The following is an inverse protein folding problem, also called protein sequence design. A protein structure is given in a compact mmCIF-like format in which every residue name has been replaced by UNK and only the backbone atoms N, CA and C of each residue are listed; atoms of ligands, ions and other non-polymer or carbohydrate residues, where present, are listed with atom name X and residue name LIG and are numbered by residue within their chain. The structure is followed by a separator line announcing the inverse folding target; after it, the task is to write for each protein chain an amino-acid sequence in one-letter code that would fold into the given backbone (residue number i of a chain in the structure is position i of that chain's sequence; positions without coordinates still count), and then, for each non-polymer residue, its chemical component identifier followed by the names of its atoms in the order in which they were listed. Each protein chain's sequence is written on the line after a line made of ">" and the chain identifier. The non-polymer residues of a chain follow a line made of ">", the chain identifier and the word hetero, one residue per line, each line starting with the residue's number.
data_IF_205117256110
#
_entry.id   IF_205117256110
#
_cell.length_a   1.000
_cell.length_b   1.000
_cell.length_c   1.000
_cell.angle_alpha   90.00
_cell.angle_beta   90.00
_cell.angle_gamma   90.00
#
_symmetry.space_group_name_H-M   'P 1'
#
loop_
_entity.id
_entity.type
_entity.pdbx_description
1 polymer ?
#
# COMPACT_ATOMS: atom_id res chain seq x y z
N UNK A 1 -22.36 -9.66 -4.26
CA UNK A 1 -23.55 -8.81 -4.45
C UNK A 1 -23.61 -7.19 -4.50
N UNK A 2 -23.64 -6.43 -5.50
CA UNK A 2 -23.12 -4.45 -5.84
C UNK A 2 -23.99 -4.44 -4.39
N UNK A 3 -23.20 -3.38 -3.91
CA UNK A 3 -23.28 -2.94 -2.83
C UNK A 3 -24.13 -1.95 -2.69
N UNK A 4 -25.57 -1.24 -1.78
CA UNK A 4 -26.84 -0.81 -1.93
C UNK A 4 -26.09 0.55 -2.03
N UNK A 5 -27.44 1.55 -3.12
CA UNK A 5 -26.80 2.73 -3.41
C UNK A 5 -25.92 2.84 -4.82
N UNK A 6 -24.98 1.82 -4.94
CA UNK A 6 -24.32 2.38 -6.24
C UNK A 6 -25.02 2.01 -7.59
N UNK A 7 -24.62 3.10 -8.01
CA UNK A 7 -25.66 3.54 -9.52
C UNK A 7 -24.68 2.92 -10.64
N UNK A 8 -24.92 2.50 -11.80
CA UNK A 8 -23.99 1.83 -12.59
C UNK A 8 -23.89 2.96 -13.81
N UNK A 9 -22.62 3.55 -13.96
CA UNK A 9 -22.32 4.30 -15.01
C UNK A 9 -21.44 3.55 -16.50
N UNK A 10 -22.79 4.04 -17.32
CA UNK A 10 -22.44 3.61 -18.70
C UNK A 10 -21.81 4.52 -19.65
N UNK A 11 -21.01 4.60 -20.20
CA UNK A 11 -20.09 5.02 -21.42
C UNK A 11 -21.41 4.89 -22.57
N UNK A 12 -21.20 5.80 -24.03
CA UNK A 12 -22.32 6.08 -25.03
C UNK A 12 -22.94 4.89 -25.47
N UNK A 13 -21.38 3.68 -25.40
CA UNK A 13 -21.65 2.83 -26.22
C UNK A 13 -22.80 1.34 -25.39
N UNK A 14 -22.93 2.17 -23.80
CA UNK A 14 -24.10 1.05 -23.07
C UNK A 14 -23.32 0.03 -22.49
N UNK A 15 -21.84 0.52 -22.34
CA UNK A 15 -21.06 -0.40 -21.63
C UNK A 15 -20.80 0.00 -20.36
N UNK A 16 -21.16 -0.86 -19.62
CA UNK A 16 -20.69 -0.55 -17.77
C UNK A 16 -18.97 0.09 -17.35
N UNK A 17 -18.67 1.08 -17.16
CA UNK A 17 -17.20 1.76 -16.59
C UNK A 17 -17.12 1.47 -15.48
N UNK A 18 -18.31 1.71 -14.41
CA UNK A 18 -18.05 1.20 -13.07
C UNK A 18 -19.08 2.06 -12.38
N UNK A 19 -19.05 2.46 -10.78
CA UNK A 19 -20.42 2.85 -10.46
C UNK A 19 -20.37 4.01 -9.57
N UNK A 20 -21.38 4.55 -9.55
CA UNK A 20 -21.42 6.13 -8.32
C UNK A 20 -21.72 5.95 -7.15
N UNK A 21 -21.45 6.51 -6.39
CA UNK A 21 -22.32 6.47 -4.63
C UNK A 21 -22.39 7.46 -4.47
N UNK A 22 -24.10 7.52 -3.99
CA UNK A 22 -23.64 9.16 -3.19
C UNK A 22 -24.55 8.40 -1.58
N UNK A 23 -23.14 9.10 -0.79
CA UNK A 23 -24.03 8.63 0.76
C UNK A 23 -23.43 10.12 1.11
N UNK A 24 -25.15 10.34 1.76
CA UNK A 24 -25.30 11.77 2.06
C UNK A 24 -25.14 12.89 1.07
N UNK A 25 -23.74 13.55 1.10
CA UNK A 25 -22.94 14.65 0.66
C UNK A 25 -21.64 14.40 -0.24
N UNK A 26 -21.10 13.08 0.06
CA UNK A 26 -20.33 12.47 -0.25
C UNK A 26 -20.28 11.65 -2.00
N UNK A 27 -20.02 11.84 -3.03
CA UNK A 27 -19.78 11.20 -4.12
C UNK A 27 -18.85 10.60 -4.29
N UNK A 28 -19.02 9.84 -4.76
CA UNK A 28 -17.81 8.99 -5.10
C UNK A 28 -17.74 7.45 -6.35
N UNK A 29 -16.75 7.54 -7.04
CA UNK A 29 -16.55 6.85 -7.95
C UNK A 29 -16.01 5.60 -7.61
N UNK A 30 -16.75 4.31 -8.63
CA UNK A 30 -15.46 3.01 -8.38
C UNK A 30 -15.91 2.24 -9.53
N UNK A 31 -14.66 1.62 -9.82
CA UNK A 31 -13.73 0.86 -10.93
C UNK A 31 -14.80 -0.36 -11.06
N UNK A 32 -14.71 -1.15 -11.88
CA UNK A 32 -15.35 -2.36 -11.55
C UNK A 32 -14.68 -3.54 -11.09
N UNK A 33 -13.77 -3.38 -10.42
CA UNK A 33 -13.43 -4.09 -8.78
C UNK A 33 -13.73 -3.08 -7.86
N UNK A 34 -14.51 -2.39 -7.71
CA UNK A 34 -14.81 -1.56 -6.40
C UNK A 34 -13.90 -0.67 -5.95
N UNK A 35 -12.88 -0.30 -6.66
CA UNK A 35 -12.16 0.90 -6.09
C UNK A 35 -12.14 1.90 -6.13
N UNK A 36 -12.12 2.65 -5.64
CA UNK A 36 -12.57 4.28 -5.46
C UNK A 36 -11.82 4.95 -6.25
N UNK A 37 -12.03 5.52 -7.28
CA UNK A 37 -11.76 6.22 -8.62
C UNK A 37 -11.68 7.94 -8.65
N UNK A 38 -12.14 8.12 -7.41
CA UNK A 38 -12.52 9.89 -7.05
C UNK A 38 -11.79 10.12 -5.71
N UNK A 39 -11.40 11.42 -5.66
CA UNK A 39 -11.02 11.94 -4.37
C UNK A 39 -12.71 12.54 -3.82
N UNK A 40 -12.64 12.66 -2.40
CA UNK A 40 -13.54 13.42 -1.54
C UNK A 40 -14.39 14.23 -2.35
N UNK A 41 -15.91 14.89 -2.10
CA UNK A 41 -15.91 15.75 -2.46
C UNK A 41 -16.01 16.88 -4.10
N UNK A 42 -15.85 15.52 -4.63
CA UNK A 42 -16.20 15.75 -6.02
C UNK A 42 -17.41 15.99 -6.28
N UNK A 43 -18.03 16.55 -7.73
CA UNK A 43 -19.44 16.61 -8.12
C UNK A 43 -19.78 15.22 -8.61
N UNK A 44 -21.13 15.02 -9.22
CA UNK A 44 -21.42 14.05 -10.13
C UNK A 44 -20.54 13.79 -11.38
N UNK A 45 -20.76 15.20 -12.01
CA UNK A 45 -19.51 15.29 -13.10
C UNK A 45 -18.80 14.77 -13.44
N UNK A 46 -17.43 14.95 -12.62
CA UNK A 46 -16.34 14.48 -12.14
C UNK A 46 -16.29 13.35 -12.07
N UNK A 47 -17.57 12.77 -11.22
CA UNK A 47 -17.37 11.07 -10.71
C UNK A 47 -17.74 10.62 -12.37
N UNK A 48 -18.38 10.84 -12.78
CA UNK A 48 -18.76 10.35 -14.94
C UNK A 48 -17.34 10.19 -15.34
N UNK A 49 -16.72 11.76 -15.40
CA UNK A 49 -15.51 11.60 -15.97
C UNK A 49 -14.37 10.90 -15.72
N UNK A 50 -14.39 10.89 -14.33
CA UNK A 50 -13.14 9.62 -13.75
C UNK A 50 -13.18 8.47 -14.42
N UNK A 51 -14.61 7.81 -14.35
CA UNK A 51 -14.74 6.77 -15.13
C UNK A 51 -14.55 6.23 -16.40
N UNK A 52 -15.31 6.98 -17.20
CA UNK A 52 -15.01 7.72 -18.45
C UNK A 52 -13.42 7.73 -19.22
N UNK A 53 -12.59 8.40 -18.30
CA UNK A 53 -11.52 8.68 -18.45
C UNK A 53 -10.85 7.13 -18.26
N UNK A 54 -11.03 6.54 -17.19
CA UNK A 54 -10.29 5.43 -16.92
C UNK A 54 -10.66 4.25 -17.39
N UNK A 55 -11.96 3.84 -18.17
CA UNK A 55 -12.40 3.13 -19.02
C UNK A 55 -12.23 1.80 -18.38
N UNK A 56 -12.17 0.75 -18.87
CA UNK A 56 -12.04 -0.41 -18.77
C UNK A 56 -10.69 -1.09 -18.93
N UNK A 57 -9.99 -0.87 -19.45
CA UNK A 57 -8.63 -1.08 -20.30
C UNK A 57 -7.77 -1.98 -19.09
N UNK A 58 -7.67 -1.34 -17.50
CA UNK A 58 -6.93 -1.80 -16.94
C UNK A 58 -7.19 -3.52 -16.21
N UNK A 59 -8.49 -4.16 -16.61
CA UNK A 59 -8.99 -5.44 -16.54
C UNK A 59 -7.93 -6.43 -17.25
N UNK A 60 -7.77 -5.96 -18.40
CA UNK A 60 -6.42 -6.56 -18.95
C UNK A 60 -4.75 -6.70 -18.58
N UNK A 61 -4.93 -5.89 -17.43
CA UNK A 61 -3.28 -5.63 -16.83
C UNK A 61 -3.08 -7.20 -16.36
N UNK A 62 -1.71 -7.34 -16.28
CA UNK A 62 -1.34 -8.78 -15.46
C UNK A 62 -1.54 -7.90 -13.77
N UNK A 63 -1.74 -8.92 -12.81
CA UNK A 63 -1.82 -8.57 -11.19
C UNK A 63 -0.50 -9.74 -10.53
N UNK A 64 -0.74 -9.03 -9.40
CA UNK A 64 -0.49 -9.95 -7.84
C UNK A 64 -1.41 -9.84 -6.90
N UNK A 65 -1.72 -11.41 -7.23
CA UNK A 65 -2.43 -11.94 -5.93
C UNK A 65 -2.01 -12.23 -4.75
N UNK A 66 -2.51 -11.70 -3.87
CA UNK A 66 -1.88 -11.76 -1.88
C UNK A 66 -3.26 -12.94 -1.77
N UNK A 67 -2.77 -14.45 -1.16
CA UNK A 67 -3.59 -15.80 -1.16
C UNK A 67 -3.89 -15.33 0.12
N UNK A 68 -4.54 -15.79 1.15
CA UNK A 68 -4.98 -15.88 2.71
C UNK A 68 -3.93 -16.64 2.93
N UNK A 69 -2.85 -17.45 2.41
CA UNK A 69 -2.08 -17.81 3.16
C UNK A 69 -0.37 -16.72 3.18
N UNK A 70 -0.88 -15.99 2.52
CA UNK A 70 0.56 -14.77 2.16
C UNK A 70 1.49 -14.84 0.94
N UNK A 71 0.74 -15.78 -0.15
CA UNK A 71 1.60 -16.50 -0.93
C UNK A 71 1.06 -14.72 -2.02
N UNK A 72 2.58 -14.77 -2.95
CA UNK A 72 2.18 -13.57 -4.28
C UNK A 72 1.90 -14.10 -5.36
N UNK A 73 0.86 -14.60 -5.91
CA UNK A 73 0.81 -15.57 -7.11
C UNK A 73 0.70 -14.23 -8.58
N UNK A 74 1.54 -14.13 -9.71
CA UNK A 74 0.90 -13.91 -10.48
C UNK A 74 -0.40 -14.38 -11.44
N UNK A 75 -1.23 -13.28 -12.29
CA UNK A 75 -2.84 -13.49 -12.17
C UNK A 75 -2.77 -12.86 -13.01
N UNK A 76 -3.79 -13.12 -13.66
CA UNK A 76 -5.11 -11.93 -14.62
C UNK A 76 -6.47 -12.03 -14.56
N UNK A 77 -7.07 -10.91 -14.84
CA UNK A 77 -8.48 -10.97 -14.34
C UNK A 77 -9.18 -12.08 -15.64
N UNK A 78 -9.57 -12.94 -15.55
CA UNK A 78 -10.91 -13.84 -16.34
C UNK A 78 -12.02 -13.23 -16.39
N UNK A 79 -12.72 -12.48 -15.32
CA UNK A 79 -14.16 -12.19 -15.68
C UNK A 79 -13.84 -11.07 -13.65
N UNK A 80 -14.97 -10.00 -14.30
CA UNK A 80 -15.23 -8.97 -13.15
C UNK A 80 -16.76 -8.82 -12.89
N UNK A 81 -17.52 -9.62 -11.89
CA UNK A 81 -19.03 -8.97 -12.18
C UNK A 81 -19.49 -8.33 -10.53
N UNK A 82 -20.31 -8.21 -10.45
CA UNK A 82 -21.06 -7.65 -9.22
C UNK A 82 -20.98 -8.91 -7.98
N UNK A 83 -20.97 -9.98 -8.36
CA UNK A 83 -20.78 -11.05 -7.55
C UNK A 83 -19.44 -11.65 -6.86
N UNK A 84 -18.61 -11.52 -7.98
CA UNK A 84 -17.28 -12.02 -7.83
C UNK A 84 -16.35 -11.59 -8.83
N UNK A 85 -14.67 -11.71 -8.74
CA UNK A 85 -13.72 -11.70 -9.56
C UNK A 85 -13.00 -12.57 -9.61
N UNK A 86 -13.11 -13.27 -11.10
CA UNK A 86 -12.33 -14.37 -11.33
C UNK A 86 -10.94 -14.09 -11.76
N UNK A 87 -9.85 -14.40 -10.62
CA UNK A 87 -8.30 -14.26 -11.26
C UNK A 87 -8.07 -15.52 -11.56
N UNK A 88 -6.88 -15.78 -12.47
CA UNK A 88 -6.47 -16.52 -13.25
C UNK A 88 -4.82 -16.81 -13.22
N UNK A 89 -4.22 -17.86 -12.71
CA UNK A 89 -2.84 -17.88 -12.28
C UNK A 89 -2.22 -18.00 -13.82
N UNK A 90 -1.33 -16.95 -13.85
CA UNK A 90 -0.62 -16.99 -15.27
C UNK A 90 1.16 -17.07 -15.34
N UNK A 91 1.73 -17.40 -14.25
CA UNK A 91 3.38 -17.98 -14.44
C UNK A 91 3.73 -18.09 -16.09
N UNK A 92 4.43 -16.74 -16.05
CA UNK A 92 5.01 -16.98 -17.29
C UNK A 92 4.60 -16.62 -18.84
N UNK A 93 3.00 -16.20 -19.02
CA UNK A 93 1.84 -15.99 -19.50
C UNK A 93 1.68 -17.02 -20.09
N UNK A 94 1.80 -18.48 -19.22
CA UNK A 94 1.09 -19.63 -19.77
C UNK A 94 -0.46 -19.78 -19.41
N UNK A 95 -1.53 -18.83 -19.10
CA UNK A 95 -2.46 -18.69 -19.45
C UNK A 95 -3.36 -18.66 -20.18
N UNK A 96 -3.12 -18.36 -21.15
CA UNK A 96 -3.26 -18.25 -22.36
C UNK A 96 -2.78 -19.13 -23.51
N UNK A 97 -2.32 -20.50 -22.83
CA UNK A 97 -1.68 -21.26 -23.72
C UNK A 97 -2.49 -22.45 -24.15
N UNK A 98 -3.38 -22.80 -25.11
CA UNK A 98 -3.87 -23.76 -25.80
C UNK A 98 -4.01 -24.86 -25.13
N UNK A 99 -4.83 -25.79 -23.67
CA UNK A 99 -4.61 -26.20 -23.44
C UNK A 99 -4.42 -26.64 -21.77
N UNK A 100 -3.67 -25.35 -21.23
CA UNK A 100 -3.66 -25.08 -19.87
C UNK A 100 -4.63 -24.93 -19.18
N UNK A 101 -4.40 -25.38 -17.78
CA UNK A 101 -5.44 -25.92 -16.95
C UNK A 101 -5.06 -24.65 -15.32
N UNK A 102 -5.00 -23.32 -15.78
CA UNK A 102 -3.90 -22.71 -14.93
C UNK A 102 -5.12 -23.18 -13.48
N UNK A 103 -4.59 -22.43 -12.52
CA UNK A 103 -5.33 -22.43 -11.21
C UNK A 103 -6.21 -21.62 -11.12
N UNK A 104 -7.42 -21.65 -10.95
CA UNK A 104 -8.40 -20.14 -10.39
C UNK A 104 -8.83 -19.97 -9.07
N UNK A 105 -8.71 -18.49 -8.88
CA UNK A 105 -9.18 -17.97 -7.65
C UNK A 105 -10.64 -16.71 -8.06
N UNK A 106 -11.25 -16.99 -6.90
CA UNK A 106 -12.41 -16.37 -6.88
C UNK A 106 -12.24 -15.15 -5.61
N UNK A 107 -12.24 -14.35 -5.64
CA UNK A 107 -12.32 -13.12 -4.90
C UNK A 107 -13.97 -11.98 -5.12
N UNK A 108 -14.35 -11.98 -3.56
CA UNK A 108 -15.59 -11.30 -3.29
C UNK A 108 -15.49 -10.06 -4.33
N UNK A 109 -16.95 -9.28 -4.85
CA UNK A 109 -16.64 -7.85 -4.86
C UNK A 109 -17.68 -7.18 -4.08
N UNK A 110 -17.20 -5.75 -4.23
CA UNK A 110 -16.08 -5.54 -4.22
C UNK A 110 -14.14 -6.09 -3.82
N UNK A 111 -13.51 -5.95 -4.98
CA UNK A 111 -11.92 -6.94 -4.23
C UNK A 111 -11.53 -6.18 -3.22
N UNK A 112 -11.14 -6.74 -2.12
CA UNK A 112 -10.97 -6.32 -1.05
C UNK A 112 -9.67 -5.72 -1.04
N UNK A 113 -9.32 -4.66 -0.41
CA UNK A 113 -8.05 -3.90 -1.45
C UNK A 113 -6.51 -3.94 -0.44
N UNK A 114 -5.58 -4.56 -1.55
CA UNK A 114 -4.38 -5.06 -1.32
C UNK A 114 -4.56 -6.19 -1.75
N UNK A 115 -5.36 -7.07 -1.81
CA UNK A 115 -5.24 -8.78 -2.40
C UNK A 115 -4.98 -8.65 -3.71
N UNK A 116 -5.45 -7.63 -4.69
CA UNK A 116 -5.08 -7.82 -6.08
C UNK A 116 -4.39 -6.43 -6.80
N UNK A 117 -3.32 -6.49 -6.87
CA UNK A 117 -2.85 -5.31 -7.52
C UNK A 117 -1.69 -5.45 -8.69
N UNK A 118 -1.72 -4.54 -9.33
CA UNK A 118 -0.40 -4.36 -10.80
C UNK A 118 0.46 -4.10 -10.71
N UNK A 119 1.25 -4.16 -8.95
CA UNK A 119 2.85 -4.11 -9.02
C UNK A 119 3.23 -5.81 -8.72
N UNK A 120 4.53 -6.15 -8.73
CA UNK A 120 5.10 -7.05 -9.04
C UNK A 120 6.73 -7.20 -8.03
N UNK A 121 6.39 -7.64 -7.21
CA UNK A 121 7.63 -7.06 -6.14
C UNK A 121 8.83 -8.01 -6.92
N UNK A 122 10.34 -7.26 -7.03
CA UNK A 122 11.03 -8.07 -7.98
C UNK A 122 11.17 -8.91 -7.06
N UNK A 123 12.01 -10.20 -8.01
CA UNK A 123 12.95 -11.13 -7.49
C UNK A 123 14.10 -11.00 -6.29
N UNK A 124 13.62 -11.48 -5.16
CA UNK A 124 14.77 -11.39 -4.04
C UNK A 124 15.15 -12.23 -3.67
N UNK A 125 16.46 -12.18 -2.75
CA UNK A 125 17.58 -12.83 -2.43
C UNK A 125 17.30 -12.72 -1.08
N UNK A 126 16.32 -13.55 0.05
CA UNK A 126 16.12 -13.31 1.38
C UNK A 126 17.34 -14.25 2.16
N UNK A 127 18.09 -14.45 1.29
CA UNK A 127 19.48 -15.69 2.05
C UNK A 127 19.05 -16.62 3.04
N UNK A 128 20.60 -17.21 3.50
CA UNK A 128 20.19 -17.78 4.82
C UNK A 128 20.98 -18.04 5.92
N UNK A 129 20.74 -17.01 6.58
CA UNK A 129 21.25 -16.79 8.11
C UNK A 129 21.47 -17.91 9.25
N UNK A 130 22.73 -17.73 9.55
CA UNK A 130 23.52 -19.07 10.19
C UNK A 130 23.50 -18.66 11.72
N UNK A 131 23.22 -18.78 12.76
CA UNK A 131 23.99 -18.84 14.27
C UNK A 131 25.08 -19.22 14.63
N UNK A 132 25.80 -18.96 15.26
CA UNK A 132 27.24 -19.57 15.97
C UNK A 132 27.60 -20.38 16.36
N UNK A 133 26.33 -21.80 16.21
CA UNK A 133 26.65 -22.94 16.08
C UNK A 133 27.00 -23.43 14.31
N UNK A 134 26.98 -22.72 13.16
CA UNK A 134 26.51 -22.82 11.89
C UNK A 134 24.54 -23.26 11.53
N UNK A 135 24.00 -22.92 12.42
CA UNK A 135 22.50 -23.47 11.96
C UNK A 135 21.92 -22.84 11.43
N UNK A 136 20.81 -22.83 10.25
CA UNK A 136 20.00 -22.07 9.78
C UNK A 136 18.98 -21.24 10.67
N UNK A 137 19.39 -19.97 10.83
CA UNK A 137 18.00 -19.09 11.76
C UNK A 137 16.73 -18.82 10.87
N UNK A 138 15.77 -19.28 11.52
CA UNK A 138 14.56 -19.05 10.87
C UNK A 138 14.18 -17.75 11.43
N UNK A 139 14.14 -16.60 11.10
CA UNK A 139 13.63 -15.54 12.00
C UNK A 139 12.62 -15.22 11.18
N UNK A 140 11.77 -14.28 12.43
CA UNK A 140 10.01 -14.31 12.40
C UNK A 140 9.53 -15.50 13.33
N UNK A 141 10.27 -16.87 13.60
CA UNK A 141 10.22 -17.90 14.24
C UNK A 141 10.89 -18.17 15.11
N UNK A 142 12.00 -17.61 15.58
CA UNK A 142 12.81 -17.98 16.35
C UNK A 142 12.26 -18.68 18.09
N UNK A 143 11.29 -17.30 18.75
CA UNK A 143 10.83 -17.26 20.10
C UNK A 143 9.94 -18.50 20.41
N UNK A 144 8.94 -18.33 19.04
CA UNK A 144 7.86 -19.14 19.59
C UNK A 144 6.77 -19.06 20.84
N UNK A 145 6.76 -19.64 21.88
CA UNK A 145 5.97 -18.81 23.18
C UNK A 145 7.10 -18.87 24.24
N UNK A 146 8.12 -18.97 24.11
CA UNK A 146 9.59 -18.97 24.92
C UNK A 146 9.94 -17.56 25.61
N UNK A 147 10.16 -17.40 26.15
CA UNK A 147 11.43 -16.29 26.54
C UNK A 147 12.70 -15.52 25.74
N UNK A 148 12.61 -13.98 25.25
CA UNK A 148 13.28 -13.90 24.08
C UNK A 148 14.56 -13.55 25.59
N UNK A 149 16.36 -14.20 25.20
CA UNK A 149 17.50 -13.82 25.60
C UNK A 149 17.30 -12.25 26.07
N UNK A 150 17.88 -11.76 26.77
CA UNK A 150 18.10 -9.92 27.31
C UNK A 150 19.12 -9.53 26.51
N UNK A 151 19.72 -10.52 25.84
CA UNK A 151 21.23 -10.11 24.95
C UNK A 151 20.61 -9.71 23.92
N UNK A 152 19.96 -10.40 23.36
CA UNK A 152 19.91 -10.23 22.08
C UNK A 152 18.84 -8.63 21.76
N UNK A 153 18.15 -8.08 22.56
CA UNK A 153 18.13 -6.44 22.32
C UNK A 153 18.55 -5.73 22.11
N UNK A 154 20.09 -6.11 22.02
CA UNK A 154 21.05 -4.96 21.84
C UNK A 154 22.30 -5.85 20.59
N UNK A 155 21.80 -6.96 20.24
CA UNK A 155 22.49 -7.80 19.18
C UNK A 155 21.56 -8.07 17.94
N UNK A 156 22.77 -7.48 16.75
CA UNK A 156 22.20 -7.58 15.64
C UNK A 156 23.33 -8.10 14.44
N UNK A 157 23.03 -9.58 14.28
CA UNK A 157 23.66 -10.56 14.04
C UNK A 157 23.76 -10.35 12.61
N UNK A 158 22.95 -10.82 11.55
CA UNK A 158 22.69 -10.27 10.13
C UNK A 158 22.16 -8.71 9.72
N UNK A 159 22.66 -7.66 9.64
CA UNK A 159 22.13 -6.59 9.28
C UNK A 159 21.90 -7.05 7.60
N UNK A 160 22.33 -7.22 6.77
CA UNK A 160 22.21 -7.29 5.93
C UNK A 160 21.34 -8.04 4.98
N UNK A 161 20.48 -8.86 6.21
CA UNK A 161 19.03 -9.19 5.97
C UNK A 161 18.18 -8.34 5.48
N UNK A 162 18.19 -6.94 5.83
CA UNK A 162 17.32 -6.13 5.72
C UNK A 162 17.12 -5.26 4.05
N UNK A 163 18.70 -6.21 3.23
CA UNK A 163 18.77 -5.10 2.29
C UNK A 163 17.32 -5.64 0.94
N UNK A 164 16.76 -6.37 0.93
CA UNK A 164 15.43 -6.54 0.45
C UNK A 164 14.78 -5.55 0.14
N UNK A 165 14.50 -4.84 1.72
CA UNK A 165 14.16 -3.71 1.71
C UNK A 165 13.88 -2.62 1.46
N UNK A 166 15.35 -2.31 1.01
CA UNK A 166 15.67 -1.08 -0.29
C UNK A 166 15.47 -1.55 -1.16
N UNK A 167 15.90 -2.51 -2.15
CA UNK A 167 15.37 -2.91 -3.40
C UNK A 167 14.22 -3.40 -3.87
N UNK A 168 12.68 -3.55 -2.53
CA UNK A 168 11.91 -3.22 -2.75
C UNK A 168 11.44 -1.88 -2.68
N UNK A 169 11.56 -1.65 -1.74
CA UNK A 169 11.46 0.28 -1.82
C UNK A 169 11.05 1.11 -3.24
N UNK A 170 12.85 0.77 -4.18
CA UNK A 170 13.01 1.53 -4.85
C UNK A 170 12.28 1.12 -6.19
N UNK A 171 11.88 -0.35 -6.22
CA UNK A 171 10.61 -0.86 -7.06
C UNK A 171 9.68 -0.29 -6.80
N UNK A 172 8.99 0.12 -5.87
CA UNK A 172 7.88 0.08 -5.65
C UNK A 172 7.56 1.62 -5.43
N UNK A 173 8.62 2.75 -5.76
CA UNK A 173 8.77 4.19 -6.04
C UNK A 173 9.21 4.02 -7.52
N UNK A 174 9.18 3.25 -8.37
CA UNK A 174 9.30 3.40 -9.75
C UNK A 174 8.20 3.15 -10.49
N UNK A 175 7.63 1.46 -9.81
CA UNK A 175 6.24 1.48 -10.29
C UNK A 175 5.09 2.41 -9.60
N UNK A 176 5.16 3.41 -8.35
CA UNK A 176 4.20 4.28 -8.71
C UNK A 176 4.37 5.86 -9.27
N UNK A 177 5.69 6.01 -9.49
CA UNK A 177 6.01 6.78 -10.45
C UNK A 177 5.42 6.69 -11.95
N UNK A 178 5.34 5.11 -12.33
CA UNK A 178 5.19 4.77 -13.75
C UNK A 178 3.37 4.69 -14.24
N UNK A 179 3.22 4.50 -12.71
CA UNK A 179 1.42 3.94 -12.73
C UNK A 179 0.81 5.13 -12.67
N UNK A 180 1.17 6.21 -11.66
CA UNK A 180 -0.07 7.48 -11.28
C UNK A 180 0.99 8.89 -11.92
N UNK A 181 -0.03 10.05 -11.73
CA UNK A 181 0.16 11.32 -12.13
C UNK A 181 0.88 12.30 -11.16
N UNK A 182 2.49 11.75 -11.03
CA UNK A 182 3.43 12.51 -10.14
C UNK A 182 4.00 13.31 -10.64
N UNK A 183 4.65 14.10 -9.78
CA UNK A 183 6.39 14.33 -9.68
C UNK A 183 6.67 13.99 -8.72
N UNK A 184 8.15 13.58 -9.56
CA UNK A 184 9.26 13.03 -8.57
C UNK A 184 10.23 13.97 -8.52
N UNK A 185 10.83 14.23 -7.32
CA UNK A 185 11.93 14.97 -6.68
C UNK A 185 12.79 13.98 -5.84
N UNK A 186 14.23 13.76 -6.17
CA UNK A 186 15.54 12.38 -5.38
C UNK A 186 16.27 13.05 -5.26
N UNK A 187 16.92 13.11 -4.08
CA UNK A 187 18.24 13.69 -3.49
C UNK A 187 18.91 12.54 -2.96
N UNK A 188 20.04 12.85 -3.36
CA UNK A 188 20.68 11.36 -2.61
C UNK A 188 21.97 12.45 -1.57
N UNK A 189 22.31 11.91 -0.51
CA UNK A 189 23.38 12.37 0.39
C UNK A 189 23.81 11.34 1.32
N UNK A 190 25.23 11.04 1.02
CA UNK A 190 25.75 9.88 1.45
C UNK A 190 25.02 8.69 1.52
N UNK A 191 25.05 7.52 2.24
CA UNK A 191 24.59 6.31 2.17
C UNK A 191 22.57 6.29 2.20
N UNK A 192 22.12 7.78 1.71
CA UNK A 192 20.88 7.75 2.07
C UNK A 192 20.18 8.83 0.71
N UNK A 193 19.20 7.66 0.37
CA UNK A 193 18.22 8.48 -0.99
C UNK A 193 17.03 8.84 -0.29
N UNK A 194 16.56 9.93 -0.69
CA UNK A 194 15.29 10.88 -0.54
C UNK A 194 14.79 10.84 -1.78
N UNK A 195 13.40 10.28 -1.66
CA UNK A 195 12.45 9.91 -2.93
C UNK A 195 11.17 10.75 -2.77
N UNK A 196 10.50 11.99 -2.62
CA UNK A 196 9.16 12.42 -3.26
C UNK A 196 8.26 12.45 -3.95
N UNK A 197 7.24 11.63 -4.23
CA UNK A 197 6.07 11.57 -5.26
C UNK A 197 5.26 12.18 -4.65
N UNK A 198 4.94 13.21 -5.39
CA UNK A 198 3.63 14.71 -5.39
C UNK A 198 2.28 14.01 -6.23
N UNK A 199 1.35 13.34 -6.23
CA UNK A 199 0.10 13.91 -6.90
C UNK A 199 0.13 15.52 -7.70
N UNK A 200 -0.31 15.30 -8.89
CA UNK A 200 -0.70 16.42 -9.64
C UNK A 200 -1.76 16.90 -9.18
N UNK A 201 -3.04 16.24 -8.93
CA UNK A 201 -4.26 16.43 -8.94
C UNK A 201 -4.19 17.30 -7.41
N UNK A 202 -3.07 16.94 -6.40
CA UNK A 202 -3.47 17.77 -4.88
C UNK A 202 -4.05 17.18 -4.21
N UNK A 203 -5.00 16.58 -4.43
CA UNK A 203 -5.86 15.48 -3.76
C UNK A 203 -5.54 14.54 -2.33
N UNK A 204 -4.61 13.83 -3.56
CA UNK A 204 -3.47 12.59 -2.56
C UNK A 204 -2.55 12.96 -2.05
N UNK A 205 -2.32 11.86 -1.04
CA UNK A 205 -1.16 12.85 0.00
C UNK A 205 0.27 12.48 -0.83
N UNK A 206 0.99 13.18 -0.54
CA UNK A 206 2.11 13.85 -0.44
C UNK A 206 2.93 12.26 -0.35
N UNK A 207 3.98 11.40 -0.79
CA UNK A 207 4.74 10.21 -0.33
C UNK A 207 6.09 10.77 -0.32
N UNK A 208 6.93 10.53 0.97
CA UNK A 208 8.11 10.55 1.10
C UNK A 208 9.02 9.33 1.40
N UNK A 209 9.94 8.91 0.97
CA UNK A 209 10.61 7.72 0.77
C UNK A 209 12.18 8.09 1.28
N UNK A 210 12.85 7.77 2.81
CA UNK A 210 14.17 7.69 2.63
C UNK A 210 14.72 6.08 2.75
N UNK A 211 15.09 5.81 1.79
CA UNK A 211 16.28 4.90 1.96
C UNK A 211 18.16 4.70 2.18
N UNK A 212 18.05 4.49 3.23
CA UNK A 212 19.78 4.04 4.24
C UNK A 212 19.97 3.07 3.97
N UNK A 213 21.48 3.17 4.56
CA UNK A 213 22.09 1.65 4.57
C UNK A 213 23.08 2.27 5.98
N UNK A 214 22.96 3.65 6.68
CA UNK A 214 24.09 4.32 7.51
C UNK A 214 24.14 3.37 9.02
N UNK A 215 22.97 2.83 9.43
CA UNK A 215 22.69 2.31 10.30
C UNK A 215 22.42 0.75 10.01
N UNK A 216 21.05 0.57 9.52
CA UNK A 216 20.53 -0.14 9.02
C UNK A 216 20.18 -0.64 7.49
N UNK A 217 20.21 -1.18 6.94
CA UNK A 217 19.24 -1.11 5.27
C UNK A 217 18.00 -1.46 5.68
N UNK A 218 17.25 -0.04 5.21
CA UNK A 218 15.48 0.11 5.36
C UNK A 218 15.27 1.03 4.71
N UNK A 219 14.12 1.57 4.81
CA UNK A 219 13.30 2.61 4.40
C UNK A 219 12.47 2.98 5.63
N UNK A 220 12.49 4.50 5.02
CA UNK A 220 11.57 4.81 5.91
C UNK A 220 10.31 5.60 5.56
N UNK A 221 9.12 5.76 5.12
CA UNK A 221 8.29 6.36 4.21
C UNK A 221 7.26 7.20 5.52
N UNK A 222 6.95 8.27 4.90
CA UNK A 222 5.98 9.27 5.45
C UNK A 222 5.30 9.77 4.58
N UNK A 223 4.10 9.93 4.71
CA UNK A 223 2.72 10.66 3.91
C UNK A 223 1.82 11.56 4.75
N UNK A 224 1.38 12.41 3.69
CA UNK A 224 0.37 13.19 4.44
C UNK A 224 0.86 13.81 5.02
N UNK A 225 -0.12 14.33 6.13
CA UNK A 225 0.29 15.29 6.92
C UNK A 225 1.48 14.60 8.53
N UNK A 226 0.77 13.60 8.52
CA UNK A 226 1.76 12.59 9.89
C UNK A 226 1.73 11.38 10.19
N UNK A 227 1.92 10.68 8.90
CA UNK A 227 2.13 9.12 9.00
C UNK A 227 3.65 9.31 8.47
N UNK A 228 3.81 8.33 9.36
CA UNK A 228 5.42 8.26 9.68
C UNK A 228 5.74 6.01 9.93
N UNK A 229 6.35 5.68 9.08
CA UNK A 229 6.47 4.88 9.77
C UNK A 229 8.03 4.30 9.21
N UNK A 230 8.80 2.93 9.48
CA UNK A 230 10.48 2.66 9.07
C UNK A 230 10.27 1.52 9.32
N UNK A 231 11.04 0.65 7.72
CA UNK A 231 11.20 -0.63 7.89
C UNK A 231 12.48 -1.22 7.78
N UNK A 232 13.04 -2.22 8.65
CA UNK A 232 12.66 -2.73 9.95
C UNK A 232 12.48 -0.93 10.78
N UNK A 233 11.44 -1.42 11.99
CA UNK A 233 11.48 -0.44 13.28
C UNK A 233 12.89 -0.53 14.53
N UNK A 234 12.98 -1.59 14.42
CA UNK A 234 14.13 -2.12 14.94
C UNK A 234 15.23 -3.65 14.66
N UNK A 235 16.48 -3.39 14.18
CA UNK A 235 16.83 -4.10 13.94
C UNK A 235 17.31 -5.33 14.80
N UNK A 236 17.19 -5.36 16.00
CA UNK A 236 18.10 -6.57 17.16
C UNK A 236 16.84 -7.94 17.17
N UNK A 237 17.98 -8.81 17.14
CA UNK A 237 17.71 -10.48 17.11
C UNK A 237 16.40 -10.31 17.89
N UNK A 238 16.30 -9.69 19.12
CA UNK A 238 15.21 -10.10 19.80
C UNK A 238 13.85 -9.94 19.53
N UNK A 239 13.64 -8.85 18.31
CA UNK A 239 12.53 -8.46 17.87
C UNK A 239 12.43 -9.03 16.46
N UNK A 240 13.47 -10.50 16.26
CA UNK A 240 13.25 -11.63 15.38
C UNK A 240 12.53 -11.20 13.96
N UNK A 241 11.75 -9.91 13.68
CA UNK A 241 11.25 -9.81 12.31
C UNK A 241 11.46 -10.68 10.81
N UNK A 242 10.58 -11.07 10.77
CA UNK A 242 10.40 -11.83 9.19
C UNK A 242 10.64 -10.99 8.07
N UNK A 243 11.49 -10.66 6.98
CA UNK A 243 11.68 -9.82 6.01
C UNK A 243 10.99 -10.12 5.44
N UNK A 244 10.06 -11.18 5.08
CA UNK A 244 9.15 -11.65 4.05
C UNK A 244 7.86 -10.61 4.37
N UNK A 245 7.27 -10.54 5.87
CA UNK A 245 6.14 -10.22 6.57
C UNK A 245 6.82 -8.19 6.62
N UNK A 246 7.49 -8.08 6.35
CA UNK A 246 8.00 -6.81 5.86
C UNK A 246 7.92 -6.07 5.19
N UNK A 247 8.00 -6.94 4.19
CA UNK A 247 7.90 -6.19 2.69
C UNK A 247 6.26 -6.36 1.92
N UNK A 248 5.99 -7.12 3.02
CA UNK A 248 4.28 -7.14 2.45
C UNK A 248 3.44 -5.74 3.46
N UNK A 249 4.24 -5.55 4.28
CA UNK A 249 3.53 -4.54 5.26
C UNK A 249 4.15 -3.43 4.66
N UNK A 250 5.33 -3.12 4.32
CA UNK A 250 5.40 -1.90 3.60
C UNK A 250 4.77 -1.36 2.29
N UNK A 251 4.31 -2.77 1.41
CA UNK A 251 3.90 -2.43 0.19
C UNK A 251 1.96 -2.13 0.38
N UNK A 252 1.70 -3.01 1.53
CA UNK A 252 0.08 -2.83 1.65
C UNK A 252 0.09 -1.45 2.79
N UNK A 253 1.36 -0.84 3.13
CA UNK A 253 1.02 0.76 3.87
C UNK A 253 1.01 1.66 2.14
N UNK A 254 1.93 1.45 1.80
CA UNK A 254 2.52 2.74 0.59
C UNK A 254 0.85 2.00 -0.37
N UNK A 255 0.38 1.20 -0.55
CA UNK A 255 -0.64 0.87 -1.48
C UNK A 255 -2.00 1.69 -1.08
N UNK A 256 -2.04 1.36 0.48
CA UNK A 256 -3.09 1.41 1.08
C UNK A 256 -3.07 3.55 0.96
N UNK A 257 -2.17 4.70 0.80
CA UNK A 257 -2.30 5.55 0.82
C UNK A 257 -2.11 6.04 -0.67
N UNK A 258 -1.94 5.50 -1.46
CA UNK A 258 -1.60 5.77 -3.04
C UNK A 258 -3.00 5.55 -3.39
N UNK A 259 -4.11 4.77 -2.67
CA UNK A 259 -5.26 4.41 -3.13
C UNK A 259 -6.26 5.01 -2.71
N UNK A 260 -5.74 6.14 -1.61
CA UNK A 260 -6.79 6.81 -1.27
C UNK A 260 -7.38 6.48 0.49
N UNK A 261 -7.16 5.43 0.84
CA UNK A 261 -7.54 4.50 2.09
C UNK A 261 -7.43 4.98 3.11
N UNK A 262 -6.30 6.11 2.99
CA UNK A 262 -5.90 6.58 4.32
C UNK A 262 -6.61 8.05 4.98
N UNK A 263 -6.73 8.31 6.24
CA UNK A 263 -7.62 9.43 7.00
C UNK A 263 -6.77 9.91 8.04
N UNK A 264 -6.15 10.86 7.89
CA UNK A 264 -5.86 11.51 9.28
C UNK A 264 -6.23 13.05 10.17
N UNK A 265 -6.06 12.71 11.43
CA UNK A 265 -7.04 13.58 11.80
C UNK A 265 -5.69 14.08 13.54
N UNK A 266 -6.02 15.21 13.99
CA UNK A 266 -5.47 15.25 15.45
C UNK A 266 -6.42 15.56 16.50
N UNK A 267 -5.83 14.69 17.57
CA UNK A 267 -7.09 14.98 19.16
C UNK A 267 -6.26 15.57 19.98
N UNK A 268 -6.48 16.80 20.21
CA UNK A 268 -6.28 17.73 21.24
C UNK A 268 -7.01 19.36 21.87
N UNK A 269 -6.71 19.81 22.69
CA UNK A 269 -7.28 21.37 22.75
C UNK A 269 -6.15 21.79 21.74
N UNK A 270 -7.06 22.84 20.88
CA UNK A 270 -7.07 23.62 19.94
C UNK A 270 -5.68 24.31 20.22
N UNK A 271 -4.61 24.53 19.46
CA UNK A 271 -3.56 25.62 19.82
C UNK A 271 -2.40 24.96 20.94
N UNK A 272 -2.44 23.57 21.31
CA UNK A 272 -2.32 23.42 22.06
C UNK A 272 -1.74 22.06 22.28
N UNK A 273 -0.42 21.39 23.02
CA UNK A 273 -0.30 19.94 23.67
C UNK A 273 -0.63 19.66 25.11
N UNK A 274 -0.88 18.38 25.53
CA UNK A 274 -0.85 17.61 24.30
C UNK A 274 -1.93 17.32 23.44
N UNK A 275 -1.48 16.97 22.08
CA UNK A 275 -2.60 16.37 21.03
C UNK A 275 -1.48 15.00 20.36
N UNK A 276 -2.78 14.24 19.76
CA UNK A 276 -2.12 12.78 18.71
C UNK A 276 -2.37 12.76 17.87
N UNK A 277 -1.65 12.55 16.41
CA UNK A 277 -1.97 11.80 14.95
C UNK A 277 -2.83 11.03 15.06
N UNK A 278 -3.67 10.47 14.50
CA UNK A 278 -4.79 9.29 14.18
C UNK A 278 -4.83 9.28 12.90
N UNK A 279 -4.10 8.28 12.75
CA UNK A 279 -4.35 7.64 11.25
C UNK A 279 -5.59 6.27 10.87
N UNK A 280 -5.89 7.23 10.35
CA UNK A 280 -7.05 5.30 9.86
C UNK A 280 -6.80 4.90 8.26
N UNK A 281 -6.61 3.77 8.01
CA UNK A 281 -6.98 2.96 6.49
C UNK A 281 -7.77 1.94 6.33
N UNK A 282 -9.08 2.57 5.71
CA UNK A 282 -10.37 2.22 5.48
C UNK A 282 -10.36 0.61 5.89
N UNK A 283 -10.70 0.01 7.28
CA UNK A 283 -10.62 -1.34 7.55
C UNK A 283 -9.44 -2.10 7.15
N UNK A 284 -8.46 -1.29 6.76
CA UNK A 284 -6.86 -2.34 6.51
C UNK A 284 -6.40 -2.48 7.81
N UNK A 285 -4.96 -3.96 8.09
CA UNK A 285 -4.92 -3.43 8.68
C UNK A 285 -2.99 -3.12 8.11
N UNK A 286 -2.81 -2.40 9.01
CA UNK A 286 -2.06 -1.39 8.63
C UNK A 286 -1.40 -1.10 9.63
N UNK A 287 0.11 -0.99 9.76
CA UNK A 287 0.74 -0.34 10.97
C UNK A 287 0.96 1.03 10.76
N UNK A 288 -0.09 1.74 12.22
CA UNK A 288 -0.27 3.33 12.14
C UNK A 288 0.99 4.04 12.35
N UNK A 289 1.75 3.56 12.17
CA UNK A 289 3.43 4.15 12.40
C UNK A 289 3.98 4.07 13.90
N UNK A 290 5.18 4.92 13.77
CA UNK A 290 5.82 5.45 15.07
C UNK A 290 5.34 6.40 15.51
N UNK A 291 4.25 7.49 15.26
CA UNK A 291 3.73 8.58 16.00
C UNK A 291 2.51 8.33 16.55
N UNK A 292 2.10 7.13 16.93
CA UNK A 292 0.93 6.96 17.83
C UNK A 292 1.02 7.88 19.55
N UNK A 293 2.59 8.00 19.62
CA UNK A 293 3.06 8.45 20.77
C UNK A 293 2.26 10.17 20.79
N UNK A 294 2.20 10.70 21.79
CA UNK A 294 1.51 12.13 21.35
C UNK A 294 2.79 13.03 21.63
N UNK A 295 2.11 14.32 21.49
CA UNK A 295 3.08 15.35 21.18
C UNK A 295 3.72 15.24 22.36
N UNK A 296 5.33 15.89 22.82
CA UNK A 296 5.79 15.74 23.94
C UNK A 296 6.16 17.63 24.00
N UNK A 297 5.13 18.31 24.35
CA UNK A 297 4.69 19.97 24.44
C UNK A 297 5.45 20.28 23.12
N UNK A 298 4.99 20.12 21.54
CA UNK A 298 5.34 20.92 20.71
C UNK A 298 4.00 21.09 20.24
N UNK A 299 3.86 22.51 19.69
CA UNK A 299 2.88 23.37 19.36
C UNK A 299 2.42 22.64 18.21
N UNK A 300 1.07 22.59 18.14
CA UNK A 300 0.07 21.79 16.79
C UNK A 300 1.05 22.27 15.31
N UNK A 301 0.91 21.05 14.43
CA UNK A 301 1.33 21.32 12.90
C UNK A 301 0.11 22.05 12.77
N UNK A 302 0.30 23.46 11.95
CA UNK A 302 -0.66 24.34 10.91
C UNK A 302 -1.47 23.47 10.38
N UNK A 303 -0.92 22.58 9.64
CA UNK A 303 -1.68 22.37 9.12
C UNK A 303 -2.50 20.74 9.08
N UNK A 304 -2.41 19.74 9.91
CA UNK A 304 -2.82 18.51 10.88
C UNK A 304 -4.81 19.15 11.06
N UNK A 305 -5.75 18.89 10.52
CA UNK A 305 -6.84 18.60 10.65
C UNK A 305 -7.71 18.18 11.54
N UNK A 306 -8.09 18.81 12.45
CA UNK A 306 -8.14 18.37 13.67
C UNK A 306 -9.97 17.85 14.02
N UNK A 307 -10.67 17.53 12.22
CA UNK A 307 -11.66 16.73 11.88
C UNK A 307 -10.88 15.33 10.66
N UNK A 308 -11.51 14.32 10.57
CA UNK A 308 -10.60 13.61 9.58
C UNK A 308 -10.81 14.15 8.29
N UNK A 309 -9.48 13.87 8.14
CA UNK A 309 -9.25 14.60 6.80
C UNK A 309 -9.13 13.23 5.77
N UNK A 310 -9.50 12.53 4.91
CA UNK A 310 -9.59 11.38 3.62
C UNK A 310 -8.73 12.04 2.14
N UNK A 311 -7.77 11.71 2.21
CA UNK A 311 -6.92 11.32 1.18
C UNK A 311 -7.39 10.57 -0.19
N UNK A 312 -7.20 11.87 -1.22
CA UNK A 312 -8.20 11.25 -2.53
C UNK A 312 -6.79 10.15 -3.17
N UNK A 313 -7.31 9.17 -3.83
CA UNK A 313 -6.54 8.15 -4.38
C UNK A 313 -5.67 8.76 -5.79
N UNK A 314 -4.75 8.44 -5.92
CA UNK A 314 -3.94 9.17 -6.37
C UNK A 314 -4.02 9.06 -8.27
N UNK A 315 -3.80 9.87 -8.97
CA UNK A 315 -4.39 9.94 -10.50
C UNK A 315 -3.64 9.09 -11.40
N UNK A 316 -4.32 8.24 -12.19
CA UNK A 316 -3.54 7.48 -12.71
C UNK A 316 -3.31 8.18 -13.73
N UNK A 317 -1.75 7.93 -14.51
CA UNK A 317 -1.66 8.57 -15.31
C UNK A 317 -2.14 7.90 -16.69
N UNK A 318 -2.20 8.76 -17.89
CA UNK A 318 -3.09 8.73 -19.09
C UNK A 318 -1.82 8.61 -20.15
N UNK A 319 -1.68 7.88 -21.01
CA UNK A 319 -1.13 7.23 -21.92
C UNK A 319 -1.17 8.27 -23.21
#
# INVERSE_FOLDING_TARGET
>A
MLPEGWIPHRRADGEVVGWIELDGDDIAAFDLLGRRATPPGVDWHEAEQALDERGIGYLADQYTLTTPAGDHLPVRIGEATTEQVTVVEDEFGGASVIGADPATHVLPFPVPIGVLRDYVRPQLDLGTWLDDEGRPIEYGNRWGVGETPKSMYSECAHPERFEPIITTARALLDHLEQRYDVNRAELVRGEQTYVTLTPRSGDGATLAAVTSRATLPGVKVRAGFGYLNWWPGCGCDACDDSVPDMLDELETAVFAIVEGAMTEWRRGPEGSAPWKIHVEFDGRHVDPGHHEGGSSGEPEPLDLPTTPHRWGPWPVRTG
#
